data_IF_461104864164
#
_entry.id   IF_461104864164
#
_cell.length_a   1.000
_cell.length_b   1.000
_cell.length_c   1.000
_cell.angle_alpha   90.00
_cell.angle_beta   90.00
_cell.angle_gamma   90.00
#
_symmetry.space_group_name_H-M   'P 1'
#
loop_
_entity.id
_entity.type
_entity.pdbx_description
1 polymer ?
#
# COMPACT_ATOMS: atom_id res chain seq x y z
N UNK A 1 14.19 13.66 -12.09
CA UNK A 1 14.72 14.51 -12.78
C UNK A 1 12.90 14.83 -12.82
N UNK A 2 12.11 16.52 -11.55
CA UNK A 2 10.97 16.51 -11.87
C UNK A 2 10.63 17.68 -12.02
N UNK A 3 9.56 18.54 -12.64
CA UNK A 3 9.25 19.74 -12.87
C UNK A 3 8.54 20.50 -11.66
N UNK A 4 8.46 21.55 -11.42
CA UNK A 4 8.56 22.12 -10.17
C UNK A 4 6.60 21.65 -10.10
N UNK A 5 5.98 21.74 -8.48
CA UNK A 5 4.83 21.63 -8.81
C UNK A 5 4.21 22.39 -9.09
N UNK A 6 4.27 23.31 -9.09
CA UNK A 6 2.82 23.93 -9.81
C UNK A 6 2.96 24.44 -11.57
N UNK A 7 3.40 23.22 -12.00
CA UNK A 7 3.51 22.79 -13.58
C UNK A 7 3.04 21.35 -13.80
N UNK A 8 2.75 20.67 -12.39
CA UNK A 8 2.37 19.43 -12.82
C UNK A 8 1.25 19.00 -11.96
N UNK A 9 0.68 18.08 -12.45
CA UNK A 9 -1.08 17.87 -12.23
C UNK A 9 -1.01 16.28 -11.39
N UNK A 10 -2.23 15.99 -10.89
CA UNK A 10 -1.92 14.41 -10.66
C UNK A 10 -3.65 14.30 -10.09
N UNK A 11 -3.86 12.80 -10.20
CA UNK A 11 -5.22 12.49 -9.90
C UNK A 11 -5.20 10.85 -9.13
N UNK A 12 -6.05 10.83 -8.78
CA UNK A 12 -6.08 9.03 -8.12
C UNK A 12 -6.07 8.76 -9.53
N UNK A 13 -5.19 7.33 -9.09
CA UNK A 13 -6.02 6.25 -10.13
C UNK A 13 -6.91 5.67 -10.10
N UNK A 14 -7.98 5.40 -11.39
CA UNK A 14 -8.96 4.54 -11.46
C UNK A 14 -9.06 3.31 -10.37
N UNK A 15 -7.57 2.63 -10.30
CA UNK A 15 -7.30 1.77 -9.24
C UNK A 15 -7.10 1.89 -7.77
N UNK A 16 -7.08 3.09 -7.58
CA UNK A 16 -7.24 3.66 -6.04
C UNK A 16 -8.50 2.40 -5.38
N UNK A 17 -9.54 3.07 -5.63
CA UNK A 17 -10.68 2.88 -4.87
C UNK A 17 -11.40 1.72 -5.15
N UNK A 18 -10.39 0.58 -6.11
CA UNK A 18 -10.91 -0.82 -6.23
C UNK A 18 -9.36 -1.38 -5.03
N UNK A 19 -8.67 -0.50 -4.36
CA UNK A 19 -7.69 -0.93 -3.58
C UNK A 19 -8.32 -0.62 -2.12
N UNK A 20 -8.79 0.68 -2.04
CA UNK A 20 -9.47 1.02 -0.52
C UNK A 20 -11.37 1.04 -1.18
N UNK A 21 -11.71 0.03 -0.87
CA UNK A 21 -13.14 0.22 -1.33
C UNK A 21 -13.91 0.94 -0.40
N UNK A 22 -14.85 2.58 -1.44
CA UNK A 22 -15.19 3.37 -0.56
C UNK A 22 -16.28 3.03 0.66
N UNK A 23 -16.99 1.93 0.85
CA UNK A 23 -17.94 1.50 1.93
C UNK A 23 -17.01 1.22 3.06
N UNK A 24 -15.47 0.72 2.93
CA UNK A 24 -14.88 0.17 4.16
C UNK A 24 -14.38 2.18 4.84
N UNK A 25 -14.79 3.39 4.17
CA UNK A 25 -14.03 4.58 4.51
C UNK A 25 -15.07 4.57 5.78
N UNK A 26 -16.54 3.91 6.38
CA UNK A 26 -17.34 4.46 7.14
C UNK A 26 -17.48 3.74 8.49
N UNK A 27 -16.42 2.82 8.10
CA UNK A 27 -16.04 1.60 9.41
C UNK A 27 -14.30 2.18 10.27
N UNK A 28 -13.52 3.16 9.75
CA UNK A 28 -12.15 3.03 9.92
C UNK A 28 -12.56 3.94 11.23
N UNK A 29 -11.07 4.13 11.78
CA UNK A 29 -11.41 5.00 13.06
C UNK A 29 -10.65 6.12 12.67
N UNK A 30 -11.06 7.57 12.47
CA UNK A 30 -10.68 8.65 12.01
C UNK A 30 -10.36 9.39 13.30
N UNK A 31 -9.18 10.48 13.07
CA UNK A 31 -8.40 11.07 14.40
C UNK A 31 -9.17 12.18 13.98
N UNK A 32 -9.30 13.44 15.27
CA UNK A 32 -9.77 14.27 15.23
C UNK A 32 -8.67 15.27 15.60
N UNK A 33 -8.69 16.48 15.09
CA UNK A 33 -7.38 17.38 15.36
C UNK A 33 -8.58 18.73 15.27
N UNK A 34 -8.12 19.85 16.21
CA UNK A 34 -8.66 20.91 16.52
C UNK A 34 -10.73 20.87 16.41
N UNK A 35 -11.04 19.81 16.56
CA UNK A 35 -12.41 19.76 16.67
C UNK A 35 -12.99 19.34 14.85
N UNK A 36 -11.72 18.77 14.18
CA UNK A 36 -11.95 18.39 12.73
C UNK A 36 -11.92 17.04 12.64
N UNK A 37 -12.26 16.20 12.04
CA UNK A 37 -12.67 15.10 11.42
C UNK A 37 -10.88 15.32 10.76
N UNK A 38 -10.16 13.75 11.27
CA UNK A 38 -8.75 14.67 9.58
C UNK A 38 -8.88 12.61 8.94
N UNK A 39 -7.50 12.53 8.66
CA UNK A 39 -7.55 10.82 8.22
C UNK A 39 -8.02 10.11 9.21
N UNK A 40 -8.18 8.73 8.86
CA UNK A 40 -8.19 7.32 9.46
C UNK A 40 -6.80 7.13 10.21
N UNK A 41 -6.80 6.28 11.26
CA UNK A 41 -5.47 5.73 11.88
C UNK A 41 -4.89 5.03 11.04
N UNK A 42 -5.53 4.23 9.91
CA UNK A 42 -4.83 3.80 8.58
C UNK A 42 -6.18 3.59 7.90
N UNK A 43 -5.74 3.45 6.69
CA UNK A 43 -6.53 2.72 5.27
C UNK A 43 -6.43 1.13 5.43
N UNK A 44 -7.61 0.79 4.98
CA UNK A 44 -7.96 -0.98 5.01
C UNK A 44 -7.82 -1.75 3.25
N UNK A 45 -6.68 -1.25 2.96
CA UNK A 45 -6.69 -2.02 1.46
C UNK A 45 -7.13 -3.66 1.90
N UNK A 46 -7.75 -4.07 0.39
CA UNK A 46 -7.44 -5.34 -0.25
C UNK A 46 -6.28 -6.57 -0.16
N UNK A 47 -5.32 -5.68 -0.57
CA UNK A 47 -4.12 -6.31 -0.29
C UNK A 47 -3.08 -5.27 0.23
N UNK A 48 -1.84 -6.02 0.80
CA UNK A 48 -0.70 -5.38 1.47
C UNK A 48 -0.24 -4.30 0.93
N UNK A 49 -0.69 -3.22 1.16
CA UNK A 49 0.14 -2.16 -0.01
C UNK A 49 1.68 -2.19 0.37
N UNK A 50 1.76 -2.01 1.63
CA UNK A 50 3.42 -2.12 1.97
C UNK A 50 3.99 -2.90 1.26
N UNK A 51 3.48 -4.44 1.14
CA UNK A 51 4.55 -5.26 -0.05
C UNK A 51 4.76 -4.75 -1.44
N UNK A 52 3.34 -3.89 -1.78
CA UNK A 52 3.48 -3.55 -3.70
C UNK A 52 4.52 -2.23 -3.39
N UNK A 53 4.44 -1.54 -2.74
CA UNK A 53 5.41 -0.21 -3.00
C UNK A 53 6.67 -0.16 -2.28
N UNK A 54 6.89 -0.95 -1.36
CA UNK A 54 7.98 -1.21 -0.42
C UNK A 54 7.80 -0.41 0.94
N UNK A 55 8.60 -0.18 1.51
CA UNK A 55 8.83 0.98 2.74
C UNK A 55 10.00 1.06 3.27
N UNK A 56 10.70 2.53 3.23
CA UNK A 56 11.59 2.65 3.72
C UNK A 56 11.78 4.11 4.78
N UNK A 57 12.06 3.90 6.19
CA UNK A 57 11.83 4.68 7.05
C UNK A 57 13.15 4.78 8.28
N UNK A 58 13.47 5.44 8.68
CA UNK A 58 14.89 5.79 9.24
C UNK A 58 14.11 6.81 10.39
N UNK A 59 14.01 6.01 11.73
CA UNK A 59 13.43 6.75 13.06
C UNK A 59 14.60 6.73 14.08
N UNK A 60 14.69 7.46 15.53
CA UNK A 60 15.47 7.55 16.05
C UNK A 60 15.76 6.35 17.06
N UNK A 61 16.59 5.07 16.33
CA UNK A 61 16.78 3.49 17.06
C UNK A 61 16.43 3.09 16.27
N UNK A 62 15.68 3.30 14.99
CA UNK A 62 14.83 2.37 14.51
C UNK A 62 15.33 2.46 12.65
N UNK A 63 14.76 1.80 12.17
CA UNK A 63 14.91 1.54 10.70
C UNK A 63 14.23 0.52 9.95
N UNK A 64 13.47 0.58 9.00
CA UNK A 64 12.57 -0.23 8.21
C UNK A 64 13.27 -0.27 6.55
N UNK A 65 13.62 -1.79 6.38
CA UNK A 65 13.33 -1.47 4.83
C UNK A 65 12.60 -2.77 4.61
N UNK A 66 11.77 -2.58 3.14
CA UNK A 66 10.83 -3.53 2.92
C UNK A 66 11.11 -3.47 1.43
N UNK A 67 11.52 -4.10 0.61
CA UNK A 67 11.71 -4.50 -0.75
C UNK A 67 9.75 -4.23 -1.64
N UNK A 68 10.13 -3.74 -3.12
CA UNK A 68 8.41 -3.99 -3.39
C UNK A 68 8.49 -5.91 -3.79
N UNK A 69 7.15 -6.41 -3.91
CA UNK A 69 6.29 -7.37 -4.68
C UNK A 69 5.62 -7.51 -5.48
N UNK A 70 5.47 -8.21 -6.38
CA UNK A 70 4.64 -8.15 -7.25
C UNK A 70 3.35 -8.62 -6.83
N UNK A 71 2.00 -7.35 -6.97
CA UNK A 71 0.54 -7.50 -7.14
C UNK A 71 0.17 -8.70 -6.47
N UNK A 72 0.00 -9.75 -8.20
CA UNK A 72 -0.44 -10.86 -8.49
C UNK A 72 0.06 -11.91 -7.65
N UNK A 73 1.27 -12.04 -6.78
CA UNK A 73 2.06 -13.04 -6.05
C UNK A 73 1.02 -12.77 -4.73
N UNK A 74 1.05 -11.31 -4.25
CA UNK A 74 0.49 -11.49 -3.11
C UNK A 74 -1.40 -11.77 -3.13
N UNK A 75 -1.56 -11.60 -4.25
CA UNK A 75 -3.25 -12.04 -4.22
C UNK A 75 -3.07 -13.36 -4.47
N UNK A 76 -2.17 -14.01 -4.64
CA UNK A 76 -2.27 -15.97 -4.29
C UNK A 76 -2.06 -16.12 -3.53
N UNK A 77 -1.16 -15.49 -2.69
CA UNK A 77 -1.03 -15.77 -1.58
C UNK A 77 -2.06 -15.51 -0.26
N UNK A 78 -2.99 -14.46 -0.62
CA UNK A 78 -4.04 -14.13 -0.02
C UNK A 78 -4.87 -14.95 -0.39
N UNK A 79 -5.28 -15.79 -1.39
CA UNK A 79 -6.46 -16.35 -1.93
C UNK A 79 -6.02 -18.06 -1.17
N UNK A 80 -4.39 -18.51 -1.05
CA UNK A 80 -4.25 -19.46 -0.35
C UNK A 80 -4.68 -19.40 1.35
N UNK A 81 -4.49 -18.42 2.11
CA UNK A 81 -4.57 -17.95 3.01
C UNK A 81 -6.01 -18.04 3.33
N UNK A 82 -6.76 -17.40 2.66
CA UNK A 82 -8.55 -17.50 2.81
C UNK A 82 -9.23 -19.04 2.58
N UNK A 83 -7.90 -19.71 2.11
CA UNK A 83 -8.43 -21.24 2.09
C UNK A 83 -7.58 -22.37 3.28
N UNK A 84 -7.14 -21.55 3.87
CA UNK A 84 -6.37 -21.87 5.12
C UNK A 84 -5.09 -22.84 4.66
N UNK A 85 -5.08 -22.44 3.62
CA UNK A 85 -3.36 -23.04 2.94
C UNK A 85 -2.65 -22.06 3.49
N UNK A 86 -0.76 -22.52 3.60
CA UNK A 86 0.36 -22.14 3.79
C UNK A 86 -0.27 -20.64 2.19
N UNK A 87 0.91 -19.86 2.64
CA UNK A 87 1.65 -18.74 1.74
C UNK A 87 3.13 -19.23 1.07
N UNK A 88 3.10 -19.23 -0.04
CA UNK A 88 4.64 -19.40 -0.70
C UNK A 88 4.98 -18.25 -0.67
N UNK A 89 6.44 -18.45 -0.27
CA UNK A 89 7.54 -17.63 -0.03
C UNK A 89 7.72 -16.62 -1.44
N UNK A 90 7.78 -15.46 -1.08
CA UNK A 90 7.61 -15.04 -2.78
C UNK A 90 9.19 -13.74 -2.93
N UNK A 91 9.48 -13.77 -3.99
CA UNK A 91 10.55 -13.36 -4.12
C UNK A 91 10.83 -11.33 -4.30
N UNK A 92 11.50 -10.29 -4.16
CA UNK A 92 11.63 -8.99 -4.56
C UNK A 92 11.10 -8.50 -5.66
N UNK A 93 10.40 -7.88 -6.39
CA UNK A 93 9.95 -7.55 -7.51
C UNK A 93 9.65 -6.28 -7.75
N UNK A 94 10.28 -5.79 -9.04
CA UNK A 94 10.41 -4.59 -9.33
C UNK A 94 9.92 -3.83 -10.79
N UNK A 95 8.25 -3.55 -11.36
CA UNK A 95 7.62 -2.95 -11.92
C UNK A 95 8.87 -2.80 -13.22
N UNK A 96 8.61 -3.47 -14.52
CA UNK A 96 10.21 -2.67 -15.65
C UNK A 96 11.12 -3.17 -15.64
N UNK A 97 11.61 -3.72 -14.10
CA UNK A 97 12.67 -4.26 -14.14
C UNK A 97 13.38 -5.53 -15.06
N UNK A 98 14.36 -5.80 -15.81
CA UNK A 98 14.90 -6.71 -17.06
C UNK A 98 16.20 -7.39 -16.20
N UNK A 99 16.53 -7.25 -14.90
CA UNK A 99 17.51 -7.88 -14.78
C UNK A 99 16.80 -9.08 -13.67
N UNK A 100 17.72 -9.86 -13.52
CA UNK A 100 17.63 -10.98 -12.46
C UNK A 100 17.77 -10.66 -11.28
#
# INVERSE_FOLDING_TARGET
>A
DHAASRYIFTCLSKVTRCIFPEEDDAVLEHLFEEGHQIEPRFFCPIIPMVLVNGADGIGTGWSSSIPNYNPRDLISNLRLMLRGEAPVAMTPWYRGFKGN
#
